data_IF_692020176857
#
_entry.id   IF_692020176857
#
_cell.length_a   1.000
_cell.length_b   1.000
_cell.length_c   1.000
_cell.angle_alpha   90.00
_cell.angle_beta   90.00
_cell.angle_gamma   90.00
#
_symmetry.space_group_name_H-M   'P 1'
#
loop_
_entity.id
_entity.type
_entity.pdbx_description
1 polymer ?
#
# COMPACT_ATOMS: atom_id res chain seq x y z
N UNK A 1 -6.26 -15.22 -22.85
CA UNK A 1 -4.52 -15.20 -22.06
C UNK A 1 -5.14 -14.05 -21.08
N UNK A 2 -4.01 -14.47 -20.39
CA UNK A 2 -3.67 -13.45 -18.44
C UNK A 2 -2.68 -12.53 -19.27
N UNK A 3 -3.04 -11.26 -19.15
CA UNK A 3 -2.66 -9.86 -19.37
C UNK A 3 -1.10 -10.08 -18.55
N UNK A 4 -0.06 -10.26 -18.77
CA UNK A 4 1.12 -10.46 -18.02
C UNK A 4 1.72 -8.82 -17.20
N UNK A 5 1.46 -7.79 -18.03
CA UNK A 5 1.63 -6.14 -17.25
C UNK A 5 0.94 -5.94 -16.34
N UNK A 6 -0.47 -7.03 -15.86
CA UNK A 6 -1.43 -6.89 -14.84
C UNK A 6 -0.44 -7.61 -13.49
N UNK A 7 0.68 -7.72 -13.68
CA UNK A 7 1.21 -8.26 -12.32
C UNK A 7 0.47 -9.02 -10.94
N UNK A 8 -0.21 -10.11 -12.18
CA UNK A 8 -1.02 -10.99 -11.25
C UNK A 8 0.20 -12.01 -10.30
N UNK A 9 -0.81 -12.70 -9.37
CA UNK A 9 0.00 -13.74 -8.56
C UNK A 9 -0.08 -15.06 -9.73
N UNK A 10 0.95 -15.77 -9.31
CA UNK A 10 1.14 -16.60 -10.15
C UNK A 10 0.15 -17.83 -10.21
N UNK A 11 -0.31 -17.85 -8.87
CA UNK A 11 -1.22 -19.09 -8.39
C UNK A 11 -3.09 -18.81 -8.33
N UNK A 12 -2.91 -17.74 -9.35
CA UNK A 12 -4.43 -17.01 -10.10
C UNK A 12 -5.58 -17.83 -9.81
N UNK A 13 -5.32 -19.24 -10.37
CA UNK A 13 -6.18 -20.03 -10.49
C UNK A 13 -6.64 -20.91 -9.21
N UNK A 14 -5.44 -21.54 -8.53
CA UNK A 14 -5.72 -21.96 -7.18
C UNK A 14 -6.18 -21.73 -6.05
N UNK A 15 -7.89 -20.99 -6.23
CA UNK A 15 -8.23 -20.54 -5.52
C UNK A 15 -8.25 -20.39 -4.12
N UNK A 16 -8.30 -21.75 -3.39
CA UNK A 16 -7.96 -22.30 -2.01
C UNK A 16 -6.35 -21.98 -1.37
N UNK A 17 -5.70 -22.21 -2.77
CA UNK A 17 -3.81 -21.74 -1.84
C UNK A 17 -4.55 -20.24 -2.12
N UNK A 18 -4.76 -19.01 -2.49
CA UNK A 18 -4.76 -17.83 -2.59
C UNK A 18 -5.09 -17.26 -1.33
N UNK A 19 -3.80 -16.22 -0.87
CA UNK A 19 -3.40 -15.44 0.33
C UNK A 19 -4.75 -14.40 0.13
N UNK A 20 -5.57 -14.41 1.12
CA UNK A 20 -6.61 -13.20 1.57
C UNK A 20 -6.70 -12.30 2.24
N UNK A 21 -6.31 -11.07 1.91
CA UNK A 21 -6.29 -10.19 2.89
C UNK A 21 -6.81 -8.52 2.37
N UNK A 22 -6.82 -7.90 2.79
CA UNK A 22 -7.38 -6.81 2.44
C UNK A 22 -7.28 -5.93 1.83
N UNK A 23 -7.62 -5.13 1.04
CA UNK A 23 -7.26 -4.56 -0.73
C UNK A 23 -6.37 -3.02 -0.04
N UNK A 24 -6.83 -2.65 1.69
CA UNK A 24 -5.98 -1.86 2.13
C UNK A 24 -4.63 -2.01 2.90
N UNK A 25 -4.36 -3.64 3.48
CA UNK A 25 -2.94 -4.30 3.28
C UNK A 25 -2.35 -3.83 2.13
N UNK A 26 -3.04 -4.38 1.14
CA UNK A 26 -2.19 -3.70 -0.72
C UNK A 26 -1.70 -2.24 -0.71
N UNK A 27 -2.32 -1.51 -0.19
CA UNK A 27 -2.07 0.04 -0.75
C UNK A 27 -1.00 0.29 0.24
N UNK A 28 -1.19 -0.21 1.86
CA UNK A 28 -0.74 0.25 2.46
C UNK A 28 1.11 -0.46 2.30
N UNK A 29 1.15 -1.59 2.30
CA UNK A 29 2.54 -2.50 1.58
C UNK A 29 3.11 -1.48 0.45
N UNK A 30 2.05 -1.97 -0.62
CA UNK A 30 2.67 -0.93 -2.14
C UNK A 30 3.12 0.80 -2.05
N UNK A 31 2.17 1.33 -1.30
CA UNK A 31 3.34 2.84 -1.07
C UNK A 31 4.18 2.78 -0.57
N UNK A 32 4.63 1.80 0.44
CA UNK A 32 5.72 1.82 0.97
C UNK A 32 7.06 0.90 0.35
N UNK A 33 6.55 0.44 -0.38
CA UNK A 33 7.47 -0.25 -1.82
C UNK A 33 7.52 1.29 -2.78
N UNK A 34 6.64 1.69 -3.39
CA UNK A 34 6.80 3.25 -4.16
C UNK A 34 8.00 4.33 -3.46
N UNK A 35 7.53 4.17 -1.74
CA UNK A 35 8.51 4.75 -0.88
C UNK A 35 9.91 4.62 -1.37
N UNK A 36 10.41 3.32 -1.40
CA UNK A 36 11.54 2.86 -1.35
C UNK A 36 12.54 2.90 -2.85
N UNK A 37 11.01 2.99 -4.00
CA UNK A 37 11.68 3.00 -5.23
C UNK A 37 11.94 4.74 -6.19
N UNK A 38 11.26 5.36 -5.03
CA UNK A 38 10.97 6.87 -5.13
C UNK A 38 10.78 7.66 -4.58
N UNK A 39 11.89 8.89 -4.08
CA UNK A 39 12.24 9.84 -2.99
C UNK A 39 11.18 10.78 -3.26
N UNK A 40 10.57 11.22 -4.38
CA UNK A 40 9.72 12.04 -4.91
C UNK A 40 8.05 11.36 -4.05
N UNK A 41 7.76 10.25 -3.74
CA UNK A 41 6.61 9.75 -2.95
C UNK A 41 6.54 10.59 -1.91
N UNK A 42 5.13 10.97 -1.49
CA UNK A 42 4.93 11.51 -0.36
C UNK A 42 3.39 10.81 -0.30
N UNK A 43 2.89 10.80 1.35
CA UNK A 43 1.88 10.07 1.56
C UNK A 43 1.03 11.97 2.76
N UNK A 44 0.21 11.68 2.13
CA UNK A 44 -0.84 13.06 2.99
C UNK A 44 -2.19 11.72 3.77
N UNK A 45 -2.32 11.94 4.67
CA UNK A 45 -3.55 11.50 6.03
C UNK A 45 -4.13 12.19 6.56
N UNK A 46 -5.31 12.15 6.74
CA UNK A 46 -6.66 13.02 7.60
C UNK A 46 -7.29 12.02 8.48
N UNK A 47 -6.30 11.91 9.73
CA UNK A 47 -6.65 10.98 10.65
C UNK A 47 -6.92 9.33 10.92
N UNK A 48 -6.84 9.36 9.38
CA UNK A 48 -7.18 7.94 9.25
C UNK A 48 -5.97 6.70 8.78
N UNK A 49 -5.15 7.07 9.48
CA UNK A 49 -4.06 6.63 9.57
C UNK A 49 -4.03 4.83 9.38
N UNK A 50 -4.17 4.38 10.54
CA UNK A 50 -4.17 2.86 10.73
C UNK A 50 -5.19 2.39 10.03
N UNK A 51 -6.60 2.76 9.79
CA UNK A 51 -7.64 2.09 8.92
C UNK A 51 -7.37 2.14 7.32
N UNK A 52 -6.20 2.85 7.00
CA UNK A 52 -5.75 3.01 5.43
C UNK A 52 -4.58 2.15 5.27
N UNK A 53 -4.03 2.06 6.77
CA UNK A 53 -2.85 1.26 6.45
C UNK A 53 -1.60 2.21 6.31
N UNK A 54 -1.78 3.51 5.92
CA UNK A 54 -0.95 4.43 5.49
C UNK A 54 0.33 5.18 6.42
N UNK A 55 0.15 4.94 7.82
CA UNK A 55 0.79 4.56 8.84
C UNK A 55 2.28 3.87 8.69
N UNK A 56 2.50 2.86 7.66
CA UNK A 56 3.38 1.74 7.79
C UNK A 56 4.43 2.78 6.75
N UNK A 57 3.62 3.57 5.94
CA UNK A 57 4.75 4.98 5.09
C UNK A 57 5.20 5.66 6.35
N UNK A 58 4.50 6.28 7.15
CA UNK A 58 4.60 7.07 8.41
C UNK A 58 6.05 6.48 9.18
N UNK A 59 6.09 5.27 9.83
CA UNK A 59 6.52 4.93 10.43
C UNK A 59 8.25 4.37 9.72
N UNK A 60 8.36 4.57 8.28
CA UNK A 60 9.50 3.74 7.93
C UNK A 60 9.98 5.48 7.25
N UNK A 61 9.12 6.28 6.51
CA UNK A 61 9.33 7.49 5.83
C UNK A 61 8.80 8.88 6.49
N UNK A 62 8.85 8.83 8.47
CA UNK A 62 8.15 9.78 8.55
C UNK A 62 8.86 11.54 8.28
N UNK A 63 9.55 11.90 7.28
CA UNK A 63 9.58 13.00 6.89
C UNK A 63 9.13 13.18 5.51
N UNK A 64 8.60 12.37 5.15
CA UNK A 64 7.39 12.18 3.62
C UNK A 64 6.31 12.10 3.98
N UNK A 65 5.96 11.82 5.16
CA UNK A 65 4.29 11.67 5.62
C UNK A 65 3.78 12.92 6.14
N UNK A 66 2.42 13.43 5.59
CA UNK A 66 1.52 14.60 6.19
C UNK A 66 0.72 14.13 6.77
N UNK A 67 0.62 14.52 8.30
CA UNK A 67 -0.53 14.69 9.11
C UNK A 67 -1.69 15.59 8.64
N UNK A 68 -3.02 15.39 8.17
CA UNK A 68 -3.32 16.70 8.19
C UNK A 68 -4.74 16.76 8.80
N UNK A 69 -5.20 15.92 9.99
CA UNK A 69 -6.14 15.73 11.21
C UNK A 69 -7.21 16.28 10.28
N UNK A 70 -8.85 16.65 10.80
CA UNK A 70 -10.30 16.76 10.87
C UNK A 70 -9.97 17.17 10.61
N UNK A 71 -11.13 18.08 9.35
CA UNK A 71 -11.98 19.39 9.20
C UNK A 71 -13.01 19.68 9.55
#
# INVERSE_FOLDING_TARGET
>A
MINKDAKLVENIFETKALEQASTRDGFGRGVVEAGREDKNVVVLCADLAESTRSQWFRDEFPERYIEIGVA
#
